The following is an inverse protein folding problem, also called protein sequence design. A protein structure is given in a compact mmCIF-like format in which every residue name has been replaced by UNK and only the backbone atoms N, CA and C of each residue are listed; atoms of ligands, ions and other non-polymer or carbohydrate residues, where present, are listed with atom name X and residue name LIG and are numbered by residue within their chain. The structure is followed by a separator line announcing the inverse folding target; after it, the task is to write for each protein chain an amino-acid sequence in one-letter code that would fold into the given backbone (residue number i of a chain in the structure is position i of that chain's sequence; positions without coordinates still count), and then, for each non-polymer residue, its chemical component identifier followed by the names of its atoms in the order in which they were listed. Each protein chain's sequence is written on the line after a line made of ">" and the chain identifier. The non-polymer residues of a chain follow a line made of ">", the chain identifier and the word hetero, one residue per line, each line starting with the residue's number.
data_IF_567523374303
#
_entry.id   IF_567523374303
#
_cell.length_a   1.000
_cell.length_b   1.000
_cell.length_c   1.000
_cell.angle_alpha   90.00
_cell.angle_beta   90.00
_cell.angle_gamma   90.00
#
_symmetry.space_group_name_H-M   'P 1'
#
loop_
_entity.id
_entity.type
_entity.pdbx_description
1 polymer ?
#
# COMPACT_ATOMS: atom_id res chain seq x y z
N UNK A 1 13.83 -6.60 6.93
CA UNK A 1 13.06 -7.69 7.83
C UNK A 1 14.72 -8.45 8.59
N UNK A 2 14.55 -9.61 9.07
CA UNK A 2 15.13 -9.80 10.15
C UNK A 2 16.94 -10.04 9.75
N UNK A 3 16.38 -10.70 8.78
CA UNK A 3 17.91 -10.76 7.84
C UNK A 3 19.13 -9.46 7.81
N UNK A 4 18.23 -8.54 7.11
CA UNK A 4 18.79 -7.15 7.36
C UNK A 4 19.74 -6.54 8.51
N UNK A 5 18.83 -7.31 9.81
CA UNK A 5 19.13 -6.75 10.64
C UNK A 5 20.28 -7.21 11.00
N UNK A 6 20.46 -8.59 11.29
CA UNK A 6 21.78 -9.50 11.73
C UNK A 6 22.93 -8.97 10.79
N UNK A 7 22.62 -8.81 9.38
CA UNK A 7 23.48 -8.30 8.28
C UNK A 7 24.21 -6.76 8.91
N UNK A 8 23.36 -5.77 8.86
CA UNK A 8 23.87 -4.51 9.02
C UNK A 8 25.01 -4.70 10.92
N UNK A 9 24.18 -5.84 11.72
CA UNK A 9 25.12 -5.96 12.81
C UNK A 9 26.66 -6.82 12.55
N UNK A 10 26.59 -7.73 11.89
CA UNK A 10 27.79 -8.69 11.52
C UNK A 10 28.79 -7.16 10.56
N UNK A 11 28.38 -6.56 9.86
CA UNK A 11 28.98 -5.15 9.20
C UNK A 11 29.42 -4.42 10.03
N UNK A 12 29.18 -4.47 11.42
CA UNK A 12 29.59 -3.17 12.57
C UNK A 12 28.99 -2.18 12.78
N UNK A 13 27.35 -1.93 11.81
CA UNK A 13 26.45 -1.18 12.55
C UNK A 13 26.41 -1.25 14.11
N UNK A 14 26.78 -0.01 14.59
CA UNK A 14 26.94 0.53 16.15
C UNK A 14 25.17 0.43 16.61
N UNK A 15 24.23 1.40 15.58
CA UNK A 15 22.86 1.21 16.05
C UNK A 15 22.11 1.36 14.81
N UNK A 16 21.08 0.02 15.43
CA UNK A 16 19.67 -0.20 14.42
C UNK A 16 18.38 -0.47 14.84
N UNK A 17 17.91 0.59 14.06
CA UNK A 17 16.54 0.71 14.54
C UNK A 17 15.72 0.04 13.74
N UNK A 18 14.33 -0.73 14.31
CA UNK A 18 13.57 -1.34 13.09
C UNK A 18 12.54 -0.52 12.96
N UNK A 19 11.77 -0.19 12.16
CA UNK A 19 10.97 -0.02 11.79
C UNK A 19 9.57 -0.67 11.17
N UNK A 20 8.55 -0.34 11.80
CA UNK A 20 7.51 -1.28 11.28
C UNK A 20 6.15 -0.73 10.99
N UNK A 21 5.78 -0.76 9.42
CA UNK A 21 4.85 -0.27 8.69
C UNK A 21 3.95 -1.31 8.45
N UNK A 22 3.80 -2.60 8.72
CA UNK A 22 3.19 -3.57 8.33
C UNK A 22 2.54 -4.18 9.83
N UNK A 23 0.91 -4.71 9.58
CA UNK A 23 0.14 -5.31 10.61
C UNK A 23 -0.50 -6.66 9.85
N UNK A 24 0.04 -7.05 9.13
CA UNK A 24 0.04 -8.59 8.80
C UNK A 24 0.74 -9.12 7.36
N UNK A 25 0.34 -10.52 7.48
CA UNK A 25 1.16 -11.66 6.81
C UNK A 25 0.56 -11.36 5.46
N UNK A 26 1.91 -10.95 4.52
CA UNK A 26 1.18 -11.41 2.87
C UNK A 26 0.67 -12.67 2.30
N UNK A 27 -0.08 -12.58 1.87
CA UNK A 27 -1.33 -13.76 1.46
C UNK A 27 -0.35 -15.02 1.32
N UNK A 28 0.91 -15.50 1.01
CA UNK A 28 1.52 -16.26 0.63
C UNK A 28 3.15 -16.45 0.75
N UNK A 29 2.77 -16.64 3.02
CA UNK A 29 4.00 -16.95 3.59
C UNK A 29 3.80 -18.70 4.05
N UNK A 30 4.63 -19.21 3.44
CA UNK A 30 4.82 -21.00 3.91
C UNK A 30 5.02 -20.99 5.34
N UNK A 31 4.55 -22.03 5.75
CA UNK A 31 4.67 -22.31 7.19
C UNK A 31 6.19 -22.06 7.71
N UNK A 32 7.44 -22.37 6.87
CA UNK A 32 8.77 -22.71 7.43
C UNK A 32 9.17 -20.99 7.57
N UNK A 33 8.68 -20.07 6.76
CA UNK A 33 8.57 -18.83 6.77
C UNK A 33 7.66 -17.78 8.19
N UNK A 34 6.72 -18.75 8.10
CA UNK A 34 5.99 -18.31 9.44
C UNK A 34 7.02 -18.75 11.45
N UNK A 35 7.04 -19.84 10.90
CA UNK A 35 8.39 -20.35 12.06
C UNK A 35 9.09 -19.64 12.31
N UNK A 36 10.18 -19.36 11.35
CA UNK A 36 11.26 -18.80 11.59
C UNK A 36 11.56 -17.52 11.72
N UNK A 37 10.37 -16.53 11.16
CA UNK A 37 9.74 -15.16 11.79
C UNK A 37 9.68 -15.49 13.16
N UNK A 38 8.93 -15.71 14.12
CA UNK A 38 8.69 -16.66 15.23
C UNK A 38 10.30 -16.66 15.51
N UNK A 39 10.94 -17.42 15.54
CA UNK A 39 12.28 -17.79 16.17
C UNK A 39 13.48 -16.16 15.99
N UNK A 40 12.92 -15.69 15.28
CA UNK A 40 13.27 -14.07 14.85
C UNK A 40 13.26 -12.93 15.39
N UNK A 41 12.09 -13.32 15.90
CA UNK A 41 10.93 -12.19 16.87
C UNK A 41 11.93 -12.58 18.64
N UNK A 42 12.23 -13.50 18.86
CA UNK A 42 12.89 -13.62 20.29
C UNK A 42 14.45 -13.03 20.16
N UNK A 43 14.82 -13.23 19.14
CA UNK A 43 16.45 -12.22 19.39
C UNK A 43 16.27 -11.23 18.80
N UNK A 44 15.36 -10.59 18.48
CA UNK A 44 15.07 -9.07 17.74
C UNK A 44 15.51 -7.98 18.96
N UNK A 45 15.64 -8.54 20.25
CA UNK A 45 15.79 -7.04 21.64
C UNK A 45 17.57 -7.63 21.56
N UNK A 46 18.18 -8.44 20.48
CA UNK A 46 19.47 -8.87 21.15
C UNK A 46 20.19 -7.44 19.65
N UNK A 47 19.70 -7.54 19.01
CA UNK A 47 20.23 -7.24 17.59
C UNK A 47 19.65 -5.57 17.32
N UNK A 48 18.67 -5.12 17.85
CA UNK A 48 17.51 -3.83 17.58
C UNK A 48 17.85 -3.34 19.09
N UNK A 49 18.58 -1.72 18.91
CA UNK A 49 18.76 -0.72 19.80
C UNK A 49 17.14 -0.50 19.92
N UNK A 50 16.53 0.11 19.25
CA UNK A 50 15.71 1.03 18.94
C UNK A 50 13.96 0.32 17.84
N UNK A 51 12.88 0.21 18.41
CA UNK A 51 11.52 -0.36 17.79
C UNK A 51 11.17 0.92 17.73
N UNK A 52 10.80 1.08 16.04
CA UNK A 52 9.35 1.61 15.64
C UNK A 52 8.78 1.52 14.99
N UNK A 53 7.19 1.79 15.28
CA UNK A 53 6.13 1.34 14.51
C UNK A 53 4.91 2.03 14.40
N UNK A 54 5.00 2.32 13.20
CA UNK A 54 3.27 3.65 12.30
C UNK A 54 2.21 3.12 13.23
N UNK A 55 1.84 1.77 13.53
CA UNK A 55 0.82 1.59 14.36
C UNK A 55 0.80 0.62 15.91
N UNK A 56 -0.02 0.31 16.49
CA UNK A 56 -0.41 -0.44 17.27
C UNK A 56 -0.42 -2.14 16.79
N UNK A 57 -0.92 -2.10 15.95
CA UNK A 57 -1.55 -3.43 15.32
C UNK A 57 0.35 -3.81 14.60
N UNK A 58 1.23 -2.81 13.82
CA UNK A 58 2.16 -2.91 13.16
C UNK A 58 2.82 -3.40 14.49
N UNK A 59 3.01 -2.76 15.39
CA UNK A 59 3.94 -3.24 16.56
C UNK A 59 3.68 -4.48 17.00
N UNK A 60 2.58 -4.89 17.23
CA UNK A 60 1.88 -6.52 17.85
C UNK A 60 1.94 -7.25 17.13
N UNK A 61 2.06 -7.14 15.66
CA UNK A 61 2.43 -8.16 14.51
C UNK A 61 3.49 -8.35 14.18
N UNK A 62 4.80 -7.36 14.92
CA UNK A 62 6.08 -7.61 13.75
C UNK A 62 7.04 -7.62 15.21
N UNK A 63 7.08 -6.98 16.39
CA UNK A 63 8.13 -7.22 17.76
C UNK A 63 7.15 -8.56 18.76
N UNK A 64 8.69 -8.30 19.46
CA UNK A 64 8.15 -9.60 20.72
C UNK A 64 7.42 -8.85 21.77
N UNK A 65 6.70 -10.09 21.97
CA UNK A 65 5.51 -9.67 22.73
C UNK A 65 6.14 -8.89 24.11
N UNK A 66 7.23 -9.11 24.68
CA UNK A 66 8.07 -8.08 26.08
C UNK A 66 8.15 -6.79 25.54
N UNK A 67 8.20 -6.43 24.32
CA UNK A 67 8.66 -5.42 23.52
C UNK A 67 7.43 -4.82 23.73
N UNK A 68 6.17 -4.97 23.28
CA UNK A 68 4.78 -4.38 23.13
C UNK A 68 4.50 -4.37 24.32
N UNK A 69 4.23 -5.38 25.32
CA UNK A 69 3.51 -5.36 26.88
C UNK A 69 4.13 -4.35 27.47
N UNK A 70 5.71 -4.44 27.27
CA UNK A 70 6.18 -2.98 28.60
C UNK A 70 6.07 -1.71 27.46
N UNK A 71 5.63 -1.48 26.25
CA UNK A 71 5.68 0.11 25.58
C UNK A 71 7.11 0.02 25.42
N UNK A 72 8.10 -1.13 25.03
CA UNK A 72 8.98 -0.31 24.51
C UNK A 72 9.41 -0.27 23.10
N UNK A 73 8.55 0.63 22.24
CA UNK A 73 8.62 1.27 20.86
C UNK A 73 8.19 2.61 21.11
N UNK A 74 8.52 2.91 20.17
CA UNK A 74 8.29 4.25 19.66
C UNK A 74 7.20 4.12 18.72
N UNK A 75 6.13 5.22 18.87
CA UNK A 75 5.00 5.21 17.77
C UNK A 75 5.55 6.57 16.53
N UNK A 76 5.25 6.08 15.38
CA UNK A 76 6.08 6.85 14.37
C UNK A 76 4.83 6.92 13.30
N UNK A 77 3.88 7.74 13.96
CA UNK A 77 2.76 7.96 12.30
C UNK A 77 3.22 8.36 10.95
N UNK A 78 2.53 7.86 10.28
CA UNK A 78 2.88 7.68 8.16
C UNK A 78 2.12 9.24 8.46
N UNK A 79 3.14 9.91 8.11
CA UNK A 79 2.94 11.23 7.41
C UNK A 79 2.95 11.48 6.20
N UNK A 80 2.84 12.98 5.72
CA UNK A 80 2.62 13.15 4.25
C UNK A 80 2.68 14.35 4.48
N UNK A 81 3.15 15.27 3.33
CA UNK A 81 3.06 17.44 3.08
C UNK A 81 1.73 16.70 2.39
N UNK A 82 0.59 17.18 3.80
CA UNK A 82 -0.66 17.53 3.73
C UNK A 82 -1.06 18.58 2.61
N UNK A 83 -0.14 19.97 2.17
CA UNK A 83 -0.59 21.29 1.39
C UNK A 83 -0.42 20.71 0.10
N UNK A 84 0.09 19.62 -0.26
CA UNK A 84 0.30 18.96 -1.75
C UNK A 84 -1.09 18.21 -1.99
N UNK A 85 -2.01 17.76 -1.12
CA UNK A 85 -3.40 17.91 -1.27
C UNK A 85 -4.23 17.64 -0.85
N UNK A 86 -3.83 19.46 -0.79
CA UNK A 86 -5.28 20.49 -0.24
C UNK A 86 -6.01 20.09 -1.58
N UNK A 87 -7.83 20.25 -1.59
CA UNK A 87 -8.42 20.32 -2.59
C UNK A 87 -8.03 21.74 -3.13
N UNK A 88 -8.11 21.96 -4.59
CA UNK A 88 -7.80 23.24 -5.25
C UNK A 88 -8.82 23.07 -6.45
N UNK A 89 -9.94 23.99 -6.44
CA UNK A 89 -10.97 23.79 -7.45
C UNK A 89 -10.75 24.19 -9.23
N UNK A 90 -9.69 25.00 -9.34
CA UNK A 90 -8.48 25.41 -10.50
C UNK A 90 -7.95 23.87 -10.58
N UNK A 91 -7.27 23.67 -10.51
CA UNK A 91 -6.24 22.76 -10.36
C UNK A 91 -7.57 21.29 -10.86
N UNK A 92 -8.40 20.97 -10.10
CA UNK A 92 -9.63 19.99 -10.14
C UNK A 92 -10.34 20.37 -11.71
N UNK A 93 -10.42 21.19 -12.32
CA UNK A 93 -11.28 21.87 -13.49
C UNK A 93 -10.60 21.77 -14.18
N UNK A 94 -8.81 21.80 -14.12
CA UNK A 94 -7.98 21.42 -15.38
C UNK A 94 -8.09 19.86 -15.64
N UNK A 95 -7.24 19.45 -14.42
CA UNK A 95 -7.31 17.41 -14.35
C UNK A 95 -8.22 16.87 -15.09
N UNK A 96 -9.60 17.68 -14.66
CA UNK A 96 -10.42 16.90 -15.06
C UNK A 96 -10.89 16.83 -16.89
N UNK A 97 -10.76 18.04 -17.52
CA UNK A 97 -10.59 18.75 -18.55
C UNK A 97 -9.27 17.28 -19.19
N UNK A 98 -8.38 17.69 -18.79
CA UNK A 98 -6.78 17.16 -19.31
C UNK A 98 -7.38 15.72 -19.35
N UNK A 99 -7.96 15.13 -18.70
CA UNK A 99 -8.76 13.52 -18.81
C UNK A 99 -9.96 13.41 -19.37
N UNK A 100 -10.91 13.91 -19.52
CA UNK A 100 -12.10 14.32 -20.42
C UNK A 100 -13.05 14.00 -19.38
N UNK A 101 -13.37 14.22 -18.48
CA UNK A 101 -14.39 13.42 -17.44
C UNK A 101 -14.43 14.62 -16.22
N UNK A 102 -15.05 15.47 -17.01
CA UNK A 102 -15.58 17.29 -16.68
C UNK A 102 -16.96 16.23 -16.06
N UNK A 103 -17.82 15.87 -16.45
CA UNK A 103 -19.21 15.42 -16.11
C UNK A 103 -19.29 13.89 -15.89
N UNK A 104 -18.05 13.12 -15.50
CA UNK A 104 -18.15 11.63 -15.52
C UNK A 104 -17.82 11.73 -13.49
N UNK A 105 -18.70 10.88 -12.82
CA UNK A 105 -18.34 10.37 -11.74
C UNK A 105 -16.83 9.67 -11.61
N UNK A 106 -15.65 10.00 -10.84
CA UNK A 106 -14.88 9.53 -10.89
C UNK A 106 -14.49 8.64 -9.60
N UNK A 107 -13.91 7.73 -9.44
CA UNK A 107 -13.11 6.75 -8.46
C UNK A 107 -11.78 6.68 -8.94
N UNK A 108 -10.81 7.06 -7.79
CA UNK A 108 -9.27 6.84 -8.08
C UNK A 108 -8.90 5.88 -7.32
N UNK A 109 -8.10 5.06 -7.47
CA UNK A 109 -7.14 4.31 -7.01
C UNK A 109 -5.77 4.26 -7.52
N UNK A 110 -5.09 4.30 -6.28
CA UNK A 110 -3.22 4.18 -6.38
C UNK A 110 -2.70 3.04 -5.60
N UNK A 111 -2.24 2.69 -6.00
CA UNK A 111 -1.06 1.22 -5.48
C UNK A 111 -0.45 0.30 -6.44
N UNK A 112 0.32 -1.00 -6.16
CA UNK A 112 0.83 -1.69 -6.79
C UNK A 112 0.46 -2.60 -7.47
N UNK A 113 -0.16 -3.44 -8.36
CA UNK A 113 -0.68 -4.28 -8.80
C UNK A 113 -0.06 -5.77 -8.25
N UNK A 114 -0.56 -5.99 -6.95
CA UNK A 114 -0.35 -7.04 -6.29
C UNK A 114 -1.72 -7.61 -5.56
N UNK A 115 -1.58 -8.78 -5.73
CA UNK A 115 -2.73 -9.33 -4.02
C UNK A 115 -2.98 -8.73 -3.16
N UNK A 116 -2.12 -7.90 -2.61
CA UNK A 116 -2.35 -7.18 -1.39
C UNK A 116 -2.85 -5.92 -1.54
N UNK A 117 -3.57 -5.59 -2.72
CA UNK A 117 -4.24 -4.40 -3.06
C UNK A 117 -5.90 -4.65 -3.62
N UNK A 118 -5.41 -6.39 -4.37
CA UNK A 118 -6.60 -6.86 -4.57
C UNK A 118 -7.97 -5.94 -6.00
N UNK A 119 -7.03 -6.01 -6.57
CA UNK A 119 -7.73 -4.77 -7.65
C UNK A 119 -8.69 -5.54 -8.40
N UNK A 120 -8.79 -7.43 -8.38
CA UNK A 120 -9.59 -8.22 -8.96
C UNK A 120 -10.96 -7.95 -8.81
N UNK A 121 -10.87 -7.76 -6.96
CA UNK A 121 -12.47 -6.92 -6.51
C UNK A 121 -12.93 -6.30 -6.60
N UNK A 122 -11.74 -4.80 -6.88
CA UNK A 122 -12.20 -3.93 -7.40
C UNK A 122 -12.50 -3.44 -8.99
N UNK A 123 -12.29 -4.03 -9.42
CA UNK A 123 -12.85 -4.23 -11.06
C UNK A 123 -14.21 -4.54 -11.02
N UNK A 124 -14.57 -6.20 -10.13
CA UNK A 124 -15.91 -6.21 -10.04
C UNK A 124 -17.19 -5.61 -9.00
N UNK A 125 -16.42 -4.70 -7.88
CA UNK A 125 -17.54 -3.95 -7.59
C UNK A 125 -17.43 -2.78 -8.76
N UNK A 126 -16.20 -2.12 -8.93
CA UNK A 126 -17.00 -1.63 -10.38
C UNK A 126 -17.60 -1.43 -11.51
N UNK A 127 -17.75 -2.43 -11.91
CA UNK A 127 -18.82 -2.88 -13.05
C UNK A 127 -20.10 -3.39 -11.96
N UNK A 128 -20.45 -3.75 -10.77
CA UNK A 128 -21.59 -3.34 -10.58
C UNK A 128 -22.00 -2.13 -9.96
N UNK A 129 -21.34 -1.33 -9.85
CA UNK A 129 -21.00 0.58 -10.11
C UNK A 129 -21.44 0.52 -11.65
N UNK A 130 -21.07 0.64 -12.51
CA UNK A 130 -21.30 1.27 -13.32
C UNK A 130 -22.30 1.00 -14.03
N UNK A 131 -22.85 -0.37 -13.81
CA UNK A 131 -24.37 -0.95 -14.23
C UNK A 131 -25.68 -0.54 -14.01
N UNK A 132 -25.21 0.27 -12.80
CA UNK A 132 -26.32 1.44 -12.56
C UNK A 132 -25.86 3.16 -12.74
N UNK A 133 -24.81 3.42 -12.63
CA UNK A 133 -24.13 4.36 -12.91
C UNK A 133 -23.04 4.66 -14.08
N UNK A 134 -23.71 4.79 -15.31
CA UNK A 134 -23.15 4.54 -16.56
C UNK A 134 -22.10 5.29 -16.71
N UNK A 135 -22.17 6.89 -15.82
CA UNK A 135 -22.12 8.06 -15.92
C UNK A 135 -19.98 8.06 -15.05
N UNK A 136 -19.87 6.64 -15.00
CA UNK A 136 -18.27 6.68 -13.72
C UNK A 136 -17.68 6.20 -14.73
N UNK A 137 -16.47 6.37 -14.30
CA UNK A 137 -15.00 5.95 -14.89
C UNK A 137 -13.82 5.90 -13.21
N UNK A 138 -12.68 4.69 -13.54
CA UNK A 138 -12.22 4.32 -12.49
C UNK A 138 -10.71 4.51 -13.18
N UNK A 139 -10.15 5.36 -12.37
CA UNK A 139 -8.61 5.57 -12.95
C UNK A 139 -7.58 5.06 -12.02
N UNK A 140 -7.17 4.18 -12.47
CA UNK A 140 -6.01 3.08 -11.80
C UNK A 140 -4.69 3.27 -11.73
N UNK A 141 -4.02 3.86 -11.36
CA UNK A 141 -2.64 4.69 -10.61
C UNK A 141 -1.63 3.54 -10.38
N UNK A 142 -0.37 3.11 -10.43
CA UNK A 142 0.94 2.14 -10.52
C UNK A 142 1.23 1.28 -11.68
N UNK A 143 1.65 0.50 -11.60
CA UNK A 143 2.41 -1.23 -12.05
C UNK A 143 2.35 -2.23 -11.35
N UNK A 144 2.38 -3.14 -11.43
CA UNK A 144 2.90 -4.79 -10.72
C UNK A 144 2.84 -5.92 -11.36
N UNK A 145 3.00 -7.02 -10.95
CA UNK A 145 2.84 -8.28 -11.62
C UNK A 145 1.33 -8.67 -11.98
N UNK A 146 0.32 -8.05 -11.38
CA UNK A 146 -0.83 -8.68 -11.31
C UNK A 146 -1.44 -7.75 -12.56
N UNK A 147 -0.37 -6.57 -13.04
CA UNK A 147 -1.32 -5.43 -14.36
C UNK A 147 -1.87 -6.11 -15.50
N UNK A 148 -1.03 -6.63 -16.19
CA UNK A 148 -1.86 -7.38 -17.71
C UNK A 148 -2.98 -8.29 -17.48
N UNK A 149 -3.14 -9.19 -15.85
CA UNK A 149 -4.31 -9.84 -15.51
C UNK A 149 -5.42 -8.95 -15.47
N UNK A 150 -5.10 -7.81 -14.84
CA UNK A 150 -6.40 -6.86 -14.59
C UNK A 150 -6.54 -6.41 -15.79
N UNK A 151 -5.81 -5.93 -16.99
CA UNK A 151 -6.00 -5.83 -18.19
C UNK A 151 -7.25 -6.47 -19.14
N UNK A 152 -6.38 -7.84 -18.87
CA UNK A 152 -7.38 -9.02 -19.43
C UNK A 152 -8.80 -9.08 -19.18
N UNK A 153 -8.73 -8.72 -17.43
CA UNK A 153 -10.08 -9.05 -16.53
C UNK A 153 -11.21 -7.79 -16.91
N UNK A 154 -10.79 -6.65 -17.09
CA UNK A 154 -11.37 -5.82 -17.83
C UNK A 154 -11.94 -5.67 -18.97
N UNK A 155 -11.00 -6.19 -20.22
CA UNK A 155 -11.65 -6.59 -21.46
C UNK A 155 -12.17 -7.39 -21.24
N UNK A 156 -12.66 -9.02 -20.32
CA UNK A 156 -12.96 -9.87 -20.61
C UNK A 156 -14.42 -9.18 -20.14
N UNK A 157 -14.79 -8.02 -19.05
CA UNK A 157 -15.89 -7.48 -18.30
C UNK A 157 -16.90 -6.38 -19.59
N UNK A 158 -15.99 -5.81 -20.57
CA UNK A 158 -16.42 -4.81 -21.63
C UNK A 158 -16.69 -3.56 -20.86
N UNK A 159 -15.18 -3.29 -20.14
CA UNK A 159 -14.99 -1.90 -19.31
C UNK A 159 -14.00 -1.21 -20.03
N UNK A 160 -13.37 -1.56 -21.00
CA UNK A 160 -12.33 -0.78 -21.55
C UNK A 160 -12.62 0.40 -21.98
N UNK A 161 -13.99 1.72 -21.75
CA UNK A 161 -14.29 2.48 -21.95
C UNK A 161 -13.79 2.93 -20.60
N UNK A 162 -14.49 2.44 -19.51
CA UNK A 162 -14.83 3.16 -18.68
C UNK A 162 -13.80 2.94 -17.03
N UNK A 163 -12.69 1.98 -17.65
CA UNK A 163 -11.46 1.86 -16.41
C UNK A 163 -10.55 1.98 -17.14
N UNK A 164 -9.52 2.72 -16.93
CA UNK A 164 -7.95 3.47 -17.07
C UNK A 164 -7.14 3.32 -16.49
N UNK A 165 -5.89 3.04 -17.25
CA UNK A 165 -4.85 2.29 -16.75
C UNK A 165 -3.53 3.57 -16.83
N UNK A 166 -3.35 4.58 -15.63
CA UNK A 166 -2.52 5.34 -15.61
C UNK A 166 -1.35 5.20 -16.02
N UNK A 167 -0.65 4.25 -15.33
CA UNK A 167 0.70 3.95 -14.81
C UNK A 167 1.26 4.69 -13.55
N UNK A 168 2.40 4.79 -13.31
CA UNK A 168 2.84 5.36 -12.53
C UNK A 168 3.05 6.84 -12.58
N UNK A 169 2.60 7.82 -11.89
CA UNK A 169 2.76 9.11 -11.87
C UNK A 169 3.62 9.86 -10.56
N UNK A 170 4.37 11.48 -10.75
CA UNK A 170 5.08 11.77 -9.88
C UNK A 170 3.57 12.90 -9.43
N UNK A 171 2.70 13.35 -10.17
CA UNK A 171 1.76 14.17 -10.13
C UNK A 171 0.47 13.90 -9.32
N UNK A 172 0.72 12.29 -8.17
CA UNK A 172 -0.30 11.95 -7.54
C UNK A 172 -0.85 13.08 -6.64
N UNK A 173 -0.83 14.41 -5.88
CA UNK A 173 -1.07 15.02 -5.74
C UNK A 173 -2.28 16.20 -6.51
N UNK A 174 -2.15 16.11 -7.87
CA UNK A 174 -3.24 16.56 -8.85
C UNK A 174 -4.41 15.62 -8.81
N UNK A 175 -4.14 14.65 -8.50
CA UNK A 175 -5.08 13.51 -8.97
C UNK A 175 -6.22 13.57 -8.08
N UNK A 176 -5.82 13.93 -6.93
CA UNK A 176 -6.42 13.41 -5.82
C UNK A 176 -7.81 14.81 -5.46
#
# INVERSE_FOLDING_TARGET
>A
DMTTVFIAKLAGVKHVTFHSHNAGNAVYRNKISVAMSKIFKLFMPVFVDEFWACSSLAAQFSFPKSIVKNQKYKFIPNGIALEKFSYNVSLRKEMRKKLGVEEKFVIGHAGRFNIQKNHEYLIEMFSALHSKCPDTVLLLFGDGELYKKIQDKVKKMNLEDSVRFMGTTDEMPKMY
#
